data_IF_304718136286
#
_entry.id   IF_304718136286
#
_cell.length_a   1.000
_cell.length_b   1.000
_cell.length_c   1.000
_cell.angle_alpha   90.00
_cell.angle_beta   90.00
_cell.angle_gamma   90.00
#
_symmetry.space_group_name_H-M   'P 1'
#
loop_
_entity.id
_entity.type
_entity.pdbx_description
1 polymer ?
#
# COMPACT_ATOMS: atom_id res chain seq x y z
N UNK A 1 -16.66 -22.51 3.80
CA UNK A 1 -18.24 -22.68 3.05
C UNK A 1 -17.76 -23.20 1.79
N UNK A 2 -18.43 -24.52 1.13
CA UNK A 2 -17.82 -24.99 0.29
C UNK A 2 -19.49 -24.74 -0.66
N UNK A 3 -19.19 -24.33 -1.92
CA UNK A 3 -20.27 -24.67 -3.02
C UNK A 3 -19.74 -24.75 -4.38
N UNK A 4 -20.79 -25.71 -4.87
CA UNK A 4 -20.76 -26.35 -6.18
C UNK A 4 -21.37 -25.33 -7.35
N UNK A 5 -20.53 -25.37 -8.69
CA UNK A 5 -21.23 -24.80 -9.79
C UNK A 5 -21.00 -25.78 -10.70
N UNK A 6 -22.14 -25.38 -11.90
CA UNK A 6 -22.12 -26.25 -12.81
C UNK A 6 -21.59 -24.75 -14.01
N UNK A 7 -20.62 -25.80 -14.48
CA UNK A 7 -19.91 -24.59 -15.34
C UNK A 7 -20.43 -24.29 -16.84
N UNK A 8 -21.02 -26.04 -17.53
CA UNK A 8 -21.73 -25.98 -18.92
C UNK A 8 -22.53 -25.09 -19.38
N UNK A 9 -23.44 -24.21 -18.59
CA UNK A 9 -24.51 -23.89 -18.33
C UNK A 9 -24.82 -22.77 -18.11
N UNK A 10 -25.79 -21.85 -17.71
CA UNK A 10 -26.15 -20.46 -16.78
C UNK A 10 -25.27 -20.93 -15.20
N UNK A 11 -24.75 -20.17 -14.82
CA UNK A 11 -23.93 -20.72 -13.86
C UNK A 11 -24.66 -20.96 -12.15
N UNK A 12 -25.07 -22.24 -12.38
CA UNK A 12 -26.29 -22.54 -10.89
C UNK A 12 -25.54 -22.95 -9.94
N UNK A 13 -25.69 -22.79 -8.81
CA UNK A 13 -25.33 -23.64 -7.47
C UNK A 13 -25.81 -25.77 -7.91
N UNK A 14 -25.38 -26.01 -7.28
CA UNK A 14 -25.69 -27.33 -7.04
C UNK A 14 -25.47 -28.25 -5.81
N UNK A 15 -26.45 -29.19 -5.65
CA UNK A 15 -26.25 -29.65 -3.91
C UNK A 15 -24.61 -30.66 -3.85
N UNK A 16 -24.70 -31.61 -4.80
CA UNK A 16 -23.72 -32.62 -5.16
C UNK A 16 -22.75 -32.18 -5.84
N UNK A 17 -21.41 -32.51 -5.80
CA UNK A 17 -20.34 -33.10 -6.76
C UNK A 17 -20.73 -33.86 -8.29
N UNK A 18 -20.65 -33.11 -9.26
CA UNK A 18 -20.35 -33.73 -10.52
C UNK A 18 -19.32 -33.22 -11.51
N UNK A 19 -19.27 -35.07 -12.33
CA UNK A 19 -17.77 -34.46 -13.39
C UNK A 19 -18.53 -32.96 -14.03
N UNK A 20 -17.04 -31.96 -14.55
CA UNK A 20 -16.98 -30.76 -15.13
C UNK A 20 -17.83 -29.73 -14.18
N UNK A 21 -18.02 -29.88 -13.13
CA UNK A 21 -18.06 -28.84 -11.77
C UNK A 21 -17.14 -28.17 -11.24
N UNK A 22 -17.59 -26.46 -11.07
CA UNK A 22 -16.60 -26.43 -10.02
C UNK A 22 -16.67 -26.05 -8.51
N UNK A 23 -15.77 -26.42 -7.95
CA UNK A 23 -15.97 -26.61 -6.63
C UNK A 23 -14.99 -24.81 -5.92
N UNK A 24 -16.14 -24.63 -5.60
CA UNK A 24 -15.64 -23.18 -4.84
C UNK A 24 -15.46 -23.08 -3.04
N UNK A 25 -14.26 -23.08 -2.67
CA UNK A 25 -13.97 -23.74 -1.18
C UNK A 25 -13.83 -21.91 -0.65
N UNK A 26 -14.57 -21.44 0.48
CA UNK A 26 -14.15 -19.99 0.66
C UNK A 26 -14.17 -20.06 2.20
N UNK A 27 -13.02 -19.75 2.77
CA UNK A 27 -12.74 -20.07 4.40
C UNK A 27 -12.56 -21.68 4.96
N UNK A 28 -11.59 -22.95 4.21
CA UNK A 28 -12.26 -23.70 4.40
C UNK A 28 -11.78 -24.10 5.87
N UNK A 29 -12.62 -25.09 6.20
CA UNK A 29 -12.22 -25.75 7.95
C UNK A 29 -11.09 -27.14 7.66
N UNK A 30 -10.67 -27.45 8.71
CA UNK A 30 -9.91 -28.79 8.98
C UNK A 30 -10.63 -30.04 7.75
N UNK A 31 -11.71 -29.93 8.47
CA UNK A 31 -12.80 -31.49 7.91
C UNK A 31 -12.88 -30.56 6.79
N UNK A 32 -13.00 -29.81 5.72
CA UNK A 32 -13.28 -29.24 4.60
C UNK A 32 -11.99 -29.72 3.96
N UNK A 33 -10.50 -29.30 4.22
CA UNK A 33 -9.41 -29.68 3.66
C UNK A 33 -9.19 -31.46 3.82
N UNK A 34 -9.35 -32.23 4.56
CA UNK A 34 -9.47 -33.66 4.99
C UNK A 34 -10.69 -34.16 3.90
N UNK A 35 -11.60 -33.74 3.96
CA UNK A 35 -12.54 -34.06 2.91
C UNK A 35 -11.93 -34.06 1.82
N UNK A 36 -11.83 -32.82 1.08
CA UNK A 36 -10.92 -33.14 -0.26
C UNK A 36 -10.10 -33.66 -0.61
N UNK A 37 -8.84 -33.73 0.10
CA UNK A 37 -7.56 -34.42 0.17
C UNK A 37 -8.33 -36.14 -0.03
N UNK A 38 -9.09 -36.32 1.21
CA UNK A 38 -8.80 -37.94 0.91
C UNK A 38 -10.16 -38.34 0.06
N UNK A 39 -11.11 -37.84 -0.43
CA UNK A 39 -12.23 -37.60 -1.80
C UNK A 39 -11.31 -37.82 -3.17
N UNK A 40 -9.93 -37.13 -3.08
CA UNK A 40 -9.97 -36.30 -4.82
C UNK A 40 -8.53 -36.96 -4.77
N UNK A 41 -7.36 -37.23 -3.64
CA UNK A 41 -6.50 -37.62 -3.55
C UNK A 41 -5.56 -36.24 -3.97
N UNK A 42 -6.05 -35.69 -3.17
CA UNK A 42 -4.86 -34.04 -3.83
C UNK A 42 -3.44 -33.95 -2.53
N UNK A 43 -2.69 -33.61 -3.39
CA UNK A 43 -1.40 -33.57 -2.12
C UNK A 43 -1.77 -32.43 -1.07
N UNK A 44 -1.66 -33.10 -0.17
CA UNK A 44 -1.60 -32.07 1.09
C UNK A 44 -1.12 -30.85 1.68
N UNK A 45 0.20 -31.05 0.70
CA UNK A 45 0.70 -29.55 0.71
C UNK A 45 0.09 -28.32 0.15
N UNK A 46 -0.57 -28.90 -0.76
CA UNK A 46 -1.24 -27.79 -1.64
C UNK A 46 -2.16 -26.89 -0.62
N UNK A 47 -2.75 -27.14 0.25
CA UNK A 47 -3.91 -26.47 0.88
C UNK A 47 -2.93 -25.66 1.71
N UNK A 48 -1.64 -26.25 2.40
CA UNK A 48 -0.86 -25.65 3.71
C UNK A 48 -0.46 -24.53 2.63
N UNK A 49 -0.14 -24.47 1.18
CA UNK A 49 1.01 -23.34 0.53
C UNK A 49 -0.22 -22.30 0.37
N UNK A 50 -1.52 -22.91 -0.28
CA UNK A 50 -2.53 -21.48 -0.01
C UNK A 50 -3.05 -21.09 1.23
N UNK A 51 -2.61 -22.09 1.96
CA UNK A 51 -2.99 -20.77 3.73
C UNK A 51 -1.91 -20.16 4.00
N UNK A 52 -0.84 -20.10 3.50
CA UNK A 52 0.35 -19.22 4.00
C UNK A 52 0.27 -17.93 3.14
N UNK A 53 0.01 -16.69 3.78
CA UNK A 53 -0.33 -15.38 3.23
C UNK A 53 1.08 -14.96 2.77
N UNK A 54 1.95 -15.50 2.60
CA UNK A 54 3.45 -14.87 2.03
C UNK A 54 3.49 -15.44 0.89
N UNK A 55 2.94 -16.58 0.61
CA UNK A 55 3.34 -17.42 -0.49
C UNK A 55 3.17 -16.70 -1.69
N UNK A 56 4.14 -17.33 -2.95
CA UNK A 56 4.28 -16.14 -3.95
C UNK A 56 3.22 -16.82 -5.30
N UNK A 57 2.54 -15.86 -6.12
CA UNK A 57 2.13 -16.32 -7.28
C UNK A 57 3.01 -17.38 -7.89
N UNK A 58 2.72 -18.84 -8.52
CA UNK A 58 3.04 -19.57 -9.07
C UNK A 58 2.67 -20.41 -9.67
N UNK A 59 2.99 -21.38 -10.43
CA UNK A 59 2.39 -22.72 -11.19
C UNK A 59 2.90 -23.43 -10.99
N UNK A 60 2.20 -24.66 -10.15
CA UNK A 60 3.03 -26.36 -10.23
C UNK A 60 2.15 -27.22 -10.43
N UNK A 61 2.97 -28.28 -11.09
CA UNK A 61 2.13 -29.98 -10.98
C UNK A 61 3.29 -30.81 -10.77
N UNK A 62 2.26 -31.61 -9.75
CA UNK A 62 2.38 -33.19 -9.25
C UNK A 62 1.26 -33.83 -8.66
N UNK A 63 1.86 -35.36 -8.93
CA UNK A 63 0.79 -36.42 -9.02
C UNK A 63 -0.49 -36.08 -10.06
N UNK A 64 -0.37 -35.74 -10.98
CA UNK A 64 -1.08 -35.21 -12.33
C UNK A 64 -2.20 -34.11 -11.82
N UNK A 65 -1.72 -33.65 -10.60
CA UNK A 65 -2.78 -32.45 -10.45
C UNK A 65 -1.80 -31.21 -11.02
N UNK A 66 -2.70 -30.20 -10.85
CA UNK A 66 -1.98 -28.38 -11.50
C UNK A 66 -2.75 -27.45 -10.13
N UNK A 67 -1.22 -26.89 -9.46
CA UNK A 67 -1.51 -25.87 -8.60
C UNK A 67 -1.21 -24.41 -9.50
N UNK A 68 -2.29 -23.56 -9.31
CA UNK A 68 -2.02 -22.48 -9.13
C UNK A 68 -2.47 -21.40 -8.35
N UNK A 69 -1.15 -20.51 -7.54
CA UNK A 69 -1.46 -19.99 -6.83
C UNK A 69 -1.68 -18.51 -7.48
N UNK A 70 -2.88 -17.54 -7.24
CA UNK A 70 -2.95 -16.18 -7.98
C UNK A 70 -3.02 -15.17 -6.30
N UNK A 71 -2.50 -14.03 -6.70
CA UNK A 71 -2.98 -13.23 -5.36
C UNK A 71 -3.69 -12.24 -6.17
N UNK A 72 -4.42 -12.24 -5.14
CA UNK A 72 -5.93 -11.12 -5.16
C UNK A 72 -5.93 -10.16 -4.18
N UNK A 73 -6.70 -8.82 -4.50
CA UNK A 73 -6.43 -7.64 -3.60
C UNK A 73 -7.42 -8.16 -2.33
N UNK A 74 -7.16 -8.06 -1.36
CA UNK A 74 -7.92 -8.11 0.14
C UNK A 74 -7.84 -6.88 1.13
N UNK A 75 -8.55 -6.19 1.75
CA UNK A 75 -8.95 -5.58 2.39
C UNK A 75 -8.76 -5.71 4.15
N UNK A 76 -7.49 -5.35 5.07
CA UNK A 76 -7.94 -5.90 6.09
C UNK A 76 -8.59 -4.64 6.97
N UNK A 77 -8.84 -5.33 7.62
CA UNK A 77 -9.78 -4.45 9.08
C UNK A 77 -9.11 -2.72 8.96
N UNK A 78 -9.63 -2.12 9.17
CA UNK A 78 -9.31 -0.41 9.14
C UNK A 78 -8.10 0.29 10.12
N UNK A 79 -7.56 -1.17 11.48
CA UNK A 79 -6.99 -0.66 12.02
C UNK A 79 -5.40 -1.37 11.32
N UNK A 80 -5.52 -2.13 10.50
CA UNK A 80 -4.13 -2.63 10.01
C UNK A 80 -3.01 -1.51 9.67
N UNK A 81 -2.11 -1.89 9.59
CA UNK A 81 -0.95 -1.26 9.31
C UNK A 81 -0.87 -0.96 8.10
N UNK A 82 -0.92 -2.27 7.70
CA UNK A 82 -1.78 -2.51 5.86
C UNK A 82 -2.97 -2.83 5.60
N UNK A 83 -4.17 -1.46 5.71
CA UNK A 83 -5.31 -1.66 5.31
C UNK A 83 -5.51 -2.45 3.72
N UNK A 84 -4.57 -2.42 2.76
CA UNK A 84 -4.47 -2.84 1.66
C UNK A 84 -3.62 -3.97 1.60
N UNK A 85 -4.09 -5.32 1.20
CA UNK A 85 -3.01 -6.50 1.29
C UNK A 85 -3.58 -7.35 -0.07
N UNK A 86 -2.50 -8.28 -0.20
CA UNK A 86 -3.21 -9.31 -0.95
C UNK A 86 -2.87 -10.90 -0.56
N UNK A 87 -3.96 -11.66 -0.68
CA UNK A 87 -3.81 -13.40 -0.24
C UNK A 87 -4.18 -13.74 -1.32
N UNK A 88 -3.50 -15.49 -1.14
CA UNK A 88 -3.77 -16.29 -2.27
C UNK A 88 -5.08 -16.72 -2.54
N UNK A 89 -5.02 -17.21 -3.95
CA UNK A 89 -6.27 -17.95 -4.19
C UNK A 89 -5.50 -18.98 -5.08
N UNK A 90 -5.91 -20.00 -4.19
CA UNK A 90 -5.97 -21.49 -4.93
C UNK A 90 -6.66 -21.66 -5.93
N UNK A 91 -5.72 -22.26 -7.27
CA UNK A 91 -6.83 -23.12 -8.52
C UNK A 91 -6.12 -24.34 -8.26
N UNK A 92 -6.70 -25.36 -8.29
CA UNK A 92 -6.27 -26.68 -8.31
C UNK A 92 -7.11 -27.12 -9.39
N UNK A 93 -7.00 -28.11 -10.44
CA UNK A 93 -7.16 -28.90 -11.52
C UNK A 93 -6.71 -30.24 -11.64
N UNK A 94 -7.28 -31.15 -11.85
CA UNK A 94 -7.13 -32.31 -13.03
C UNK A 94 -8.46 -33.01 -13.59
N UNK A 95 -7.71 -32.75 -15.36
CA UNK A 95 -9.14 -33.58 -15.59
C UNK A 95 -10.39 -32.94 -15.80
N UNK A 96 -11.62 -33.15 -14.78
CA UNK A 96 -12.77 -32.99 -15.04
C UNK A 96 -12.97 -32.23 -13.36
N UNK A 97 -12.12 -32.09 -12.71
CA UNK A 97 -12.31 -31.59 -10.64
C UNK A 97 -11.16 -30.15 -11.09
N UNK A 98 -12.15 -29.34 -11.04
CA UNK A 98 -11.34 -28.23 -11.03
C UNK A 98 -12.61 -27.13 -9.25
N UNK A 99 -11.05 -26.63 -8.95
CA UNK A 99 -11.23 -26.39 -7.44
C UNK A 99 -10.39 -25.23 -7.11
N UNK A 100 -11.27 -24.18 -6.14
CA UNK A 100 -10.96 -22.82 -6.41
C UNK A 100 -10.95 -23.08 -3.91
N UNK A 101 -9.59 -22.44 -3.99
CA UNK A 101 -9.66 -22.47 -2.52
C UNK A 101 -8.79 -21.33 -2.32
N UNK A 102 -9.88 -20.53 -1.07
CA UNK A 102 -9.46 -19.16 -0.94
C UNK A 102 -9.97 -19.07 0.58
N UNK A 103 -8.84 -18.98 1.88
CA UNK A 103 -8.69 -18.42 3.12
C UNK A 103 -8.93 -17.23 4.03
N UNK A 104 -9.35 -16.49 2.76
CA UNK A 104 -10.47 -15.20 3.34
C UNK A 104 -11.78 -15.11 2.35
N UNK A 105 -12.37 -14.34 2.72
CA UNK A 105 -13.69 -14.03 2.47
C UNK A 105 -13.47 -12.76 1.70
N UNK A 106 -13.61 -13.12 0.26
CA UNK A 106 -13.17 -11.75 -1.08
C UNK A 106 -14.17 -11.68 -1.61
N UNK A 107 -14.52 -10.09 -1.91
CA UNK A 107 -15.57 -9.77 -2.71
C UNK A 107 -15.42 -9.88 -4.06
N UNK A 108 -13.64 -10.41 -4.56
CA UNK A 108 -13.94 -10.33 -6.04
C UNK A 108 -14.89 -11.80 -6.24
N UNK A 109 -14.46 -12.86 -5.51
CA UNK A 109 -15.06 -14.02 -5.77
C UNK A 109 -16.42 -14.10 -5.85
N UNK A 110 -17.29 -13.17 -5.05
CA UNK A 110 -18.53 -12.64 -4.95
C UNK A 110 -19.16 -12.20 -6.05
N UNK A 111 -18.58 -11.26 -6.47
CA UNK A 111 -18.59 -10.44 -7.50
C UNK A 111 -18.26 -11.30 -9.00
N UNK A 112 -17.30 -11.78 -8.98
CA UNK A 112 -16.92 -13.11 -10.18
C UNK A 112 -18.04 -13.99 -10.54
N UNK A 113 -18.39 -14.58 -9.50
CA UNK A 113 -20.12 -15.29 -9.47
C UNK A 113 -21.10 -14.75 -10.02
N UNK A 114 -21.21 -13.59 -9.42
CA UNK A 114 -22.24 -12.71 -9.86
C UNK A 114 -22.63 -12.27 -11.41
N UNK A 115 -21.16 -11.63 -11.68
CA UNK A 115 -21.08 -10.93 -13.24
C UNK A 115 -21.55 -12.09 -13.74
N UNK A 116 -20.94 -13.51 -13.82
CA UNK A 116 -20.86 -14.89 -15.04
C UNK A 116 -22.63 -15.39 -14.65
N UNK A 117 -23.26 -15.63 -13.26
CA UNK A 117 -24.70 -15.95 -13.67
C UNK A 117 -25.47 -14.60 -14.43
N UNK A 118 -24.97 -13.38 -14.38
CA UNK A 118 -25.56 -12.00 -15.69
C UNK A 118 -25.21 -12.30 -16.97
N UNK A 119 -24.10 -12.53 -16.84
CA UNK A 119 -23.75 -13.26 -18.49
C UNK A 119 -24.81 -14.27 -19.24
N UNK A 120 -25.12 -14.79 -17.93
CA UNK A 120 -26.04 -16.10 -19.00
C UNK A 120 -25.11 -17.30 -19.57
N UNK A 121 -23.88 -17.26 -19.58
CA UNK A 121 -22.69 -18.05 -20.40
C UNK A 121 -21.80 -18.92 -19.46
N UNK A 122 -21.96 -20.10 -19.58
CA UNK A 122 -21.15 -20.58 -18.31
C UNK A 122 -19.59 -20.42 -19.12
N UNK A 123 -18.66 -21.66 -19.02
CA UNK A 123 -17.24 -21.24 -19.15
C UNK A 123 -17.17 -22.24 -20.13
N UNK A 124 -16.66 -21.87 -21.58
CA UNK A 124 -15.90 -22.72 -22.64
C UNK A 124 -15.03 -24.05 -21.83
N UNK A 125 -14.25 -24.04 -21.00
CA UNK A 125 -13.48 -25.00 -20.25
C UNK A 125 -12.69 -24.43 -19.04
N UNK A 126 -11.90 -25.15 -18.33
CA UNK A 126 -11.06 -24.94 -17.73
C UNK A 126 -10.20 -23.65 -17.38
N UNK A 127 -9.79 -23.07 -18.77
CA UNK A 127 -8.57 -22.43 -19.29
C UNK A 127 -9.63 -20.64 -19.03
N UNK A 128 -10.31 -21.07 -19.32
CA UNK A 128 -11.23 -19.75 -20.14
C UNK A 128 -11.73 -19.15 -18.43
N UNK A 129 -12.08 -20.50 -17.43
CA UNK A 129 -12.32 -19.83 -16.35
C UNK A 129 -11.04 -19.32 -15.79
N UNK A 130 -9.82 -20.00 -15.37
CA UNK A 130 -8.68 -19.22 -14.99
C UNK A 130 -8.70 -17.98 -15.65
N UNK A 131 -8.17 -17.60 -17.18
CA UNK A 131 -7.88 -16.47 -17.66
C UNK A 131 -9.25 -15.01 -16.95
N UNK A 132 -10.29 -16.08 -16.85
CA UNK A 132 -11.09 -14.63 -16.24
C UNK A 132 -11.24 -14.31 -14.98
N UNK A 133 -10.49 -15.65 -13.63
CA UNK A 133 -10.17 -15.16 -12.74
C UNK A 133 -8.89 -14.43 -12.46
N UNK A 134 -8.39 -14.83 -13.69
CA UNK A 134 -6.95 -13.61 -13.79
C UNK A 134 -7.61 -11.88 -14.13
N UNK A 135 -8.43 -11.77 -14.88
CA UNK A 135 -9.18 -10.70 -15.38
C UNK A 135 -9.74 -10.17 -14.39
N UNK A 136 -10.74 -11.00 -13.38
CA UNK A 136 -11.24 -10.33 -12.71
C UNK A 136 -10.74 -9.80 -11.16
N UNK A 137 -9.37 -10.77 -11.13
CA UNK A 137 -8.46 -10.24 -10.51
C UNK A 137 -7.70 -8.73 -10.57
N UNK A 138 -7.15 -7.95 -11.87
CA UNK A 138 -6.72 -7.16 -12.30
C UNK A 138 -8.21 -5.97 -12.36
N UNK A 139 -9.34 -6.37 -13.01
CA UNK A 139 -10.24 -5.00 -12.10
C UNK A 139 -10.41 -5.00 -10.68
N UNK A 140 -10.03 -5.76 -9.50
CA UNK A 140 -10.11 -5.33 -8.33
C UNK A 140 -8.94 -4.74 -8.13
N UNK A 141 -8.13 -5.20 -8.70
CA UNK A 141 -6.81 -4.02 -8.12
C UNK A 141 -7.08 -2.85 -8.66
N UNK A 142 -7.38 -2.74 -10.14
CA UNK A 142 -7.79 -1.16 -10.28
C UNK A 142 -8.84 -0.39 -9.64
N UNK A 143 -9.73 -1.69 -8.96
CA UNK A 143 -10.93 -0.95 -7.99
C UNK A 143 -10.26 -0.60 -6.71
N UNK A 144 -9.34 -1.19 -5.89
CA UNK A 144 -8.64 -0.73 -4.99
C UNK A 144 -7.73 0.24 -5.23
N UNK A 145 -7.18 0.21 -6.08
CA UNK A 145 -6.09 1.39 -6.60
C UNK A 145 -7.31 2.68 -6.76
N UNK A 146 -8.22 2.94 -6.99
CA UNK A 146 -8.99 4.39 -6.88
C UNK A 146 -9.64 4.37 -5.54
N UNK A 147 -9.48 3.15 -4.73
CA UNK A 147 -9.95 3.76 -3.19
C UNK A 147 -9.10 4.57 -2.77
N UNK A 148 -7.40 3.73 -2.77
CA UNK A 148 -6.52 4.28 -2.10
C UNK A 148 -5.93 5.62 -2.62
N UNK A 149 -6.45 5.74 -3.77
CA UNK A 149 -6.21 7.35 -4.40
C UNK A 149 -6.88 8.30 -3.34
N UNK A 150 -8.11 7.96 -3.68
CA UNK A 150 -8.99 8.97 -3.12
C UNK A 150 -8.28 8.60 -1.42
N UNK A 151 -7.74 7.99 -0.98
CA UNK A 151 -7.17 7.95 0.49
C UNK A 151 -5.98 9.09 0.81
N UNK A 152 -5.22 8.75 -0.69
CA UNK A 152 -4.02 9.68 -0.88
C UNK A 152 -4.02 10.80 -0.62
N UNK A 153 -5.46 11.50 -1.70
CA UNK A 153 -5.52 12.88 -1.77
C UNK A 153 -6.26 13.36 -0.75
N UNK A 154 -7.19 12.77 0.36
CA UNK A 154 -7.64 13.13 1.63
C UNK A 154 -6.31 13.43 2.26
N UNK A 155 -5.52 12.47 2.56
CA UNK A 155 -4.07 12.56 3.94
C UNK A 155 -3.48 13.73 3.31
N UNK A 156 -3.20 14.15 1.38
CA UNK A 156 -2.33 15.17 1.24
C UNK A 156 -3.11 16.82 1.12
N UNK A 157 -4.24 17.05 1.22
CA UNK A 157 -5.39 17.74 1.48
C UNK A 157 -4.95 18.39 3.22
N UNK A 158 -4.84 17.13 4.24
CA UNK A 158 -5.15 17.16 5.63
C UNK A 158 -3.34 18.41 5.73
N UNK A 159 -2.38 17.16 4.71
CA UNK A 159 -1.13 17.60 5.49
C UNK A 159 -0.89 19.51 4.59
N UNK A 160 -1.72 20.06 3.43
CA UNK A 160 -1.37 21.16 3.25
C UNK A 160 -1.61 22.35 3.92
N UNK A 161 -2.73 21.96 5.46
CA UNK A 161 -3.03 22.50 6.52
C UNK A 161 -1.85 22.97 6.93
N UNK A 162 -1.72 21.58 8.04
CA UNK A 162 -1.19 21.67 8.78
C UNK A 162 -0.06 19.82 8.89
N UNK A 163 1.15 20.12 8.39
CA UNK A 163 1.90 18.99 8.89
C UNK A 163 2.27 17.93 10.31
N UNK A 164 1.49 17.02 10.63
CA UNK A 164 1.22 16.15 11.61
C UNK A 164 1.92 14.61 11.05
N UNK A 165 2.53 14.50 12.13
CA UNK A 165 2.67 13.09 11.76
C UNK A 165 1.80 11.93 11.82
N UNK A 166 0.49 12.02 12.23
CA UNK A 166 -0.57 11.65 12.13
C UNK A 166 -0.80 10.31 10.46
N UNK A 167 -0.61 12.45 9.96
CA UNK A 167 -0.78 11.89 8.40
C UNK A 167 0.21 11.44 7.33
N UNK A 168 1.57 11.84 7.83
CA UNK A 168 2.72 10.90 7.45
C UNK A 168 2.57 9.33 7.95
N UNK A 169 2.38 8.97 8.83
CA UNK A 169 2.31 7.88 8.98
C UNK A 169 0.75 7.06 8.22
N UNK A 170 -0.08 7.84 7.65
CA UNK A 170 -1.34 7.55 6.94
C UNK A 170 -0.92 7.14 5.65
N UNK A 171 -0.06 8.40 4.96
CA UNK A 171 0.91 7.69 3.69
C UNK A 171 1.69 7.02 3.97
N UNK A 172 2.48 6.86 4.81
CA UNK A 172 3.11 5.33 4.90
C UNK A 172 2.76 4.10 5.08
N UNK A 173 1.26 3.78 5.36
CA UNK A 173 0.92 2.83 5.88
C UNK A 173 -0.38 2.53 3.92
N UNK A 174 -0.31 3.89 3.28
CA UNK A 174 -0.78 3.75 1.85
C UNK A 174 0.63 2.94 1.17
N UNK A 175 1.56 3.62 1.16
CA UNK A 175 2.78 3.27 0.60
C UNK A 175 3.24 1.82 1.20
N UNK A 176 3.08 1.16 1.83
CA UNK A 176 3.36 -0.20 2.67
C UNK A 176 2.17 -1.44 1.71
N UNK A 177 1.08 -0.79 1.60
CA UNK A 177 0.16 -1.38 0.72
C UNK A 177 0.19 -1.53 -0.59
N UNK A 178 0.67 -0.42 -0.88
CA UNK A 178 1.06 0.05 -2.26
C UNK A 178 2.18 -1.04 -2.86
N UNK A 179 2.84 -1.13 -2.08
CA UNK A 179 4.18 -2.08 -2.07
C UNK A 179 3.82 -3.67 -2.38
N UNK A 180 3.01 -3.92 -1.52
CA UNK A 180 2.23 -5.15 -1.66
C UNK A 180 1.40 -5.83 -3.00
N UNK A 181 0.73 -4.56 -3.59
CA UNK A 181 0.22 -5.13 -4.64
C UNK A 181 1.40 -5.05 -6.01
N UNK A 182 2.77 -4.07 -6.05
CA UNK A 182 3.45 -4.06 -7.21
C UNK A 182 3.98 -5.71 -6.86
N UNK A 183 4.16 -5.80 -5.69
CA UNK A 183 4.38 -7.35 -5.82
C UNK A 183 3.84 -8.81 -6.17
N UNK A 184 2.67 -8.33 -5.92
CA UNK A 184 1.87 -9.67 -5.87
C UNK A 184 1.03 -9.23 -7.91
N UNK A 185 1.12 -7.99 -8.59
CA UNK A 185 0.87 -7.83 -9.10
C UNK A 185 1.85 -8.04 -10.38
N UNK A 186 3.09 -8.17 -10.39
CA UNK A 186 4.32 -8.60 -10.72
C UNK A 186 4.42 -9.95 -10.70
N UNK A 187 4.22 -10.49 -9.61
CA UNK A 187 4.01 -12.32 -9.47
C UNK A 187 2.85 -12.58 -10.47
N UNK A 188 1.65 -12.41 -10.51
CA UNK A 188 0.80 -12.68 -11.34
C UNK A 188 1.39 -12.88 -12.73
N UNK A 189 1.28 -11.49 -12.97
CA UNK A 189 2.34 -11.46 -14.68
C UNK A 189 3.39 -12.51 -14.82
N UNK A 190 4.60 -12.73 -14.11
CA UNK A 190 4.88 -13.62 -14.83
C UNK A 190 4.24 -14.96 -14.39
N UNK A 191 3.58 -15.22 -13.60
CA UNK A 191 2.60 -16.46 -14.12
C UNK A 191 1.83 -16.68 -15.22
N UNK A 192 1.62 -14.93 -15.26
CA UNK A 192 0.89 -15.32 -16.50
C UNK A 192 1.43 -15.89 -17.90
N UNK A 193 2.73 -15.59 -18.02
CA UNK A 193 3.46 -15.52 -19.39
C UNK A 193 3.55 -16.86 -18.98
N UNK A 194 4.28 -17.76 -17.90
CA UNK A 194 4.04 -19.03 -17.78
C UNK A 194 3.10 -19.77 -17.85
N UNK A 195 1.80 -19.49 -17.73
CA UNK A 195 0.44 -20.66 -18.34
C UNK A 195 0.22 -20.22 -19.49
N UNK A 196 0.77 -19.35 -20.62
CA UNK A 196 0.45 -19.08 -22.05
C UNK A 196 1.29 -20.86 -22.29
N UNK A 197 2.21 -21.31 -21.88
CA UNK A 197 2.77 -21.84 -22.24
C UNK A 197 2.47 -23.19 -22.06
N UNK A 198 2.20 -23.24 -20.70
CA UNK A 198 2.01 -24.34 -20.68
C UNK A 198 0.18 -25.39 -20.26
N UNK A 199 -0.49 -24.24 -20.37
CA UNK A 199 -1.71 -24.47 -20.91
C UNK A 199 -2.29 -24.56 -21.75
N UNK A 200 -3.21 -25.55 -22.49
CA UNK A 200 -3.65 -25.65 -24.10
C UNK A 200 -4.90 -24.57 -24.08
N UNK A 201 -3.51 -23.47 -25.09
CA UNK A 201 -4.86 -21.89 -25.39
C UNK A 201 -5.13 -22.09 -26.81
N UNK A 202 -6.42 -21.90 -26.89
CA UNK A 202 -7.32 -21.87 -28.26
C UNK A 202 -7.42 -20.55 -28.46
N UNK A 203 -7.95 -19.90 -29.67
CA UNK A 203 -7.79 -18.86 -30.17
C UNK A 203 -8.42 -17.72 -29.71
N UNK A 204 -9.73 -18.20 -28.89
CA UNK A 204 -10.52 -17.56 -28.17
C UNK A 204 -9.86 -16.95 -26.60
N UNK A 205 -9.57 -17.73 -26.32
CA UNK A 205 -8.12 -17.82 -25.22
C UNK A 205 -7.16 -16.89 -25.29
N UNK A 206 -6.82 -16.94 -26.41
CA UNK A 206 -5.66 -15.61 -26.61
C UNK A 206 -6.00 -13.74 -26.85
N UNK A 207 -7.47 -14.03 -27.52
CA UNK A 207 -7.81 -12.46 -27.16
C UNK A 207 -8.18 -12.03 -25.07
N UNK A 208 -9.15 -13.35 -25.19
CA UNK A 208 -8.91 -13.06 -23.26
C UNK A 208 -7.71 -12.81 -22.72
N UNK A 209 -6.61 -13.49 -22.92
CA UNK A 209 -5.14 -13.57 -22.55
C UNK A 209 -4.78 -11.93 -22.75
N UNK A 210 -4.62 -11.43 -23.52
CA UNK A 210 -4.25 -10.21 -24.12
C UNK A 210 -4.88 -9.18 -23.39
N UNK A 211 -6.79 -8.78 -23.04
CA UNK A 211 -6.98 -8.48 -22.03
C UNK A 211 -6.47 -8.20 -20.89
N UNK A 212 -6.33 -9.68 -20.83
CA UNK A 212 -5.69 -9.63 -19.14
C UNK A 212 -4.38 -9.60 -18.70
N UNK A 213 -3.50 -9.08 -20.06
CA UNK A 213 -2.13 -8.22 -19.78
C UNK A 213 -2.60 -7.09 -20.08
N UNK A 214 -3.33 -6.58 -20.46
CA UNK A 214 -3.28 -5.30 -20.94
C UNK A 214 -3.85 -4.37 -19.47
N UNK A 215 -5.02 -4.86 -18.19
CA UNK A 215 -5.50 -5.12 -17.30
C UNK A 215 -4.25 -5.11 -16.33
N UNK A 216 -4.04 -5.81 -16.21
CA UNK A 216 -2.81 -6.51 -15.86
C UNK A 216 -1.15 -5.74 -15.10
N UNK A 217 -1.17 -5.09 -16.65
CA UNK A 217 -0.25 -4.08 -16.78
C UNK A 217 -0.47 -2.67 -16.61
N UNK A 218 -1.93 -2.31 -17.12
CA UNK A 218 -2.68 -0.83 -16.07
C UNK A 218 -2.88 -0.80 -14.59
N UNK A 219 -2.50 -2.10 -14.24
CA UNK A 219 -2.56 -1.89 -12.84
C UNK A 219 -1.36 -1.42 -12.42
N UNK A 220 -0.35 -2.31 -12.32
CA UNK A 220 0.93 -2.44 -12.20
C UNK A 220 1.61 -0.91 -12.20
N UNK A 221 1.42 -0.38 -13.53
CA UNK A 221 2.00 0.98 -13.93
C UNK A 221 1.24 2.12 -13.10
N UNK A 222 -0.04 2.00 -13.10
CA UNK A 222 -1.16 2.67 -11.75
C UNK A 222 -0.93 2.39 -10.38
N UNK A 223 -0.39 1.66 -9.84
CA UNK A 223 0.41 1.57 -8.53
C UNK A 223 2.07 1.92 -8.72
N UNK A 224 2.26 1.82 -9.45
CA UNK A 224 4.14 2.65 -9.65
C UNK A 224 3.93 3.91 -9.56
N UNK A 225 3.19 4.19 -10.43
CA UNK A 225 3.23 6.08 -10.64
C UNK A 225 2.06 6.67 -8.54
N UNK A 226 1.28 6.05 -8.24
CA UNK A 226 0.86 6.05 -6.90
C UNK A 226 1.98 6.23 -5.82
N UNK A 227 3.14 4.96 -6.26
CA UNK A 227 4.07 4.61 -5.15
C UNK A 227 4.88 6.05 -5.09
N UNK A 228 5.20 6.88 -6.74
CA UNK A 228 6.48 7.39 -6.67
C UNK A 228 5.96 8.77 -6.03
N UNK A 229 4.60 9.24 -6.48
CA UNK A 229 3.82 9.89 -6.13
C UNK A 229 3.94 10.13 -4.34
N UNK A 230 3.47 9.04 -3.62
CA UNK A 230 3.68 8.69 -2.17
C UNK A 230 4.96 9.33 -1.23
N UNK A 231 5.69 8.59 -2.11
CA UNK A 231 7.43 8.86 -2.32
C UNK A 231 7.69 10.28 -2.31
N UNK A 232 7.72 10.85 -3.39
CA UNK A 232 7.87 12.37 -3.64
C UNK A 232 7.27 13.28 -2.42
N UNK A 233 6.12 12.90 -2.28
CA UNK A 233 5.55 13.89 -1.20
C UNK A 233 5.78 13.64 -0.06
N UNK A 234 6.10 12.57 0.53
CA UNK A 234 6.81 12.49 1.55
C UNK A 234 7.80 13.10 2.23
N UNK A 235 8.90 13.15 0.74
CA UNK A 235 10.12 13.53 0.95
C UNK A 235 10.02 15.01 0.61
N UNK A 236 9.28 15.47 -0.07
CA UNK A 236 8.77 16.92 -0.05
C UNK A 236 8.26 17.63 1.63
N UNK A 237 7.30 16.79 2.53
CA UNK A 237 7.18 17.41 3.54
C UNK A 237 8.01 16.85 4.46
N UNK A 238 8.97 15.99 4.54
CA UNK A 238 10.31 16.19 5.11
C UNK A 238 11.20 17.11 5.00
N UNK A 239 11.42 17.96 3.78
CA UNK A 239 12.07 19.16 3.57
C UNK A 239 11.24 20.67 4.09
N UNK A 240 9.69 20.53 4.36
CA UNK A 240 9.02 21.44 4.68
C UNK A 240 9.72 21.22 6.42
N UNK A 241 9.07 20.04 6.97
CA UNK A 241 9.54 20.13 7.93
C UNK A 241 10.79 20.49 8.73
N UNK A 242 12.05 19.98 8.02
CA UNK A 242 13.53 20.43 7.97
C UNK A 242 13.89 22.12 8.19
N UNK A 243 12.60 23.07 6.73
CA UNK A 243 12.94 24.04 6.65
C UNK A 243 11.95 24.99 7.63
N UNK A 244 11.11 24.51 8.51
CA UNK A 244 10.64 25.10 9.39
C UNK A 244 11.50 24.56 10.83
N UNK A 245 12.25 23.90 11.33
CA UNK A 245 13.25 23.50 12.12
C UNK A 245 13.82 24.75 11.61
N UNK A 246 14.51 24.87 10.53
CA UNK A 246 16.14 25.75 10.58
C UNK A 246 15.55 26.86 10.64
N UNK A 247 14.02 27.35 10.20
CA UNK A 247 13.61 28.62 10.74
C UNK A 247 13.77 29.02 11.85
N UNK A 248 12.77 28.33 12.60
CA UNK A 248 13.06 28.59 14.48
C UNK A 248 14.34 28.56 14.67
N UNK A 249 15.29 27.44 14.37
CA UNK A 249 16.63 27.29 15.16
C UNK A 249 17.09 28.83 14.82
N UNK A 250 17.33 29.09 13.77
CA UNK A 250 17.23 30.82 13.28
C UNK A 250 16.93 31.54 13.98
N UNK A 251 15.46 31.69 14.33
CA UNK A 251 14.48 32.96 15.26
C UNK A 251 15.35 32.71 16.67
N UNK A 252 15.29 31.96 17.08
CA UNK A 252 15.84 31.65 18.51
C UNK A 252 17.02 32.15 18.47
N UNK A 253 17.95 31.49 17.74
CA UNK A 253 19.37 31.63 17.39
C UNK A 253 19.88 33.61 17.59
N UNK A 254 19.16 33.92 16.82
CA UNK A 254 18.93 35.48 16.86
C UNK A 254 18.55 36.09 17.71
N UNK A 255 17.67 35.42 18.59
CA UNK A 255 16.89 36.58 19.63
C UNK A 255 17.84 35.84 20.66
N UNK A 256 18.45 35.03 21.02
CA UNK A 256 19.67 34.55 21.60
C UNK A 256 21.01 35.99 22.02
N UNK A 257 21.41 35.72 20.55
CA UNK A 257 22.45 36.68 20.12
C UNK A 257 22.02 38.40 20.83
N UNK A 258 20.59 38.70 20.23
CA UNK A 258 20.30 39.83 20.73
C UNK A 258 20.39 40.18 22.07
N UNK A 259 19.89 39.09 22.99
CA UNK A 259 19.87 39.04 24.26
C UNK A 259 21.56 39.09 25.18
N UNK A 260 22.41 38.39 24.76
CA UNK A 260 23.63 38.01 24.66
C UNK A 260 24.29 39.26 24.69
N UNK A 261 23.97 39.94 23.64
CA UNK A 261 24.85 41.12 23.57
C UNK A 261 24.51 42.10 24.62
N UNK A 262 23.07 42.91 25.05
CA UNK A 262 22.37 43.30 25.58
C UNK A 262 23.55 43.03 27.24
N UNK A 263 23.38 41.66 27.71
CA UNK A 263 23.66 40.83 28.88
C UNK A 263 25.19 41.09 28.72
N UNK A 264 26.12 41.45 27.66
CA UNK A 264 27.36 41.08 27.57
C UNK A 264 27.54 42.91 27.65
N UNK A 265 27.05 43.61 27.76
CA UNK A 265 27.35 44.97 27.73
C UNK A 265 27.42 45.07 29.12
N UNK A 266 25.65 45.10 29.97
CA UNK A 266 25.53 45.00 31.28
C UNK A 266 26.75 44.46 32.09
N UNK A 267 27.08 43.05 31.78
CA UNK A 267 28.02 42.52 32.69
C UNK A 267 29.48 43.56 32.74
N UNK A 268 29.80 43.72 31.46
CA UNK A 268 31.33 44.46 31.56
C UNK A 268 31.08 45.77 32.52
N UNK A 269 29.92 46.36 32.70
CA UNK A 269 30.11 47.10 33.29
C UNK A 269 29.61 47.16 34.61
N UNK A 270 29.25 45.98 35.41
CA UNK A 270 28.44 45.29 36.42
C UNK A 270 30.00 44.69 37.36
N UNK A 271 30.50 44.10 36.77
CA UNK A 271 32.03 44.22 37.38
C UNK A 271 32.72 44.88 38.17
N UNK A 272 32.99 44.98 39.01
CA UNK A 272 34.04 45.46 40.11
C UNK A 272 34.96 46.17 39.78
N UNK A 273 35.36 46.72 38.69
CA UNK A 273 36.52 47.12 38.49
C UNK A 273 36.49 48.58 38.01
N UNK A 274 37.61 49.14 38.41
CA UNK A 274 37.83 50.95 38.23
C UNK A 274 37.04 51.15 37.37
N UNK A 275 35.78 51.87 36.58
CA UNK A 275 35.98 52.09 34.94
C UNK A 275 35.11 53.34 35.10
N UNK A 276 35.80 54.25 36.01
CA UNK A 276 35.35 55.68 35.91
C UNK A 276 33.62 56.45 35.98
N UNK A 277 32.77 55.14 35.32
CA UNK A 277 31.56 55.74 35.47
C UNK A 277 30.76 55.36 36.61
N UNK A 278 30.92 54.85 38.01
CA UNK A 278 30.52 54.78 38.93
C UNK A 278 29.84 56.21 40.06
N UNK A 279 31.04 57.00 39.73
CA UNK A 279 31.01 58.51 40.81
C UNK A 279 29.93 59.46 39.99
N UNK A 280 29.60 58.68 38.23
CA UNK A 280 29.26 59.79 37.10
C UNK A 280 27.45 59.67 37.68
N UNK A 281 26.40 60.71 37.92
CA UNK A 281 25.06 60.94 38.20
C UNK A 281 24.26 59.94 37.03
N UNK A 282 24.56 60.35 35.58
CA UNK A 282 24.25 59.54 34.16
C UNK A 282 25.10 58.22 34.28
N UNK A 283 25.94 57.57 34.77
CA UNK A 283 26.67 56.29 34.49
C UNK A 283 25.83 55.20 34.06
N UNK A 284 24.49 55.16 34.72
CA UNK A 284 24.13 53.63 34.76
C UNK A 284 23.36 54.15 33.13
N UNK A 285 22.36 55.31 33.49
CA UNK A 285 21.40 55.69 32.21
C UNK A 285 22.38 55.46 30.81
N UNK A 286 23.77 56.22 30.81
CA UNK A 286 25.11 55.68 30.23
C UNK A 286 24.93 53.86 29.47
N UNK A 287 25.39 53.53 30.53
CA UNK A 287 25.36 51.88 30.19
C UNK A 287 23.95 51.09 29.68
N UNK A 288 23.01 51.60 29.88
CA UNK A 288 21.51 50.64 29.78
C UNK A 288 21.93 51.85 27.86
N UNK A 289 21.87 52.89 27.93
CA UNK A 289 21.81 53.76 26.17
C UNK A 289 22.87 52.62 25.57
N UNK A 290 23.42 52.76 25.49
CA UNK A 290 24.97 51.74 25.41
C UNK A 290 24.63 50.48 24.71
N UNK A 291 23.90 49.25 25.85
CA UNK A 291 23.35 48.66 25.55
C UNK A 291 22.34 48.42 24.46
N UNK A 292 21.32 49.16 24.93
CA UNK A 292 20.11 49.40 23.83
C UNK A 292 20.77 49.47 22.25
N UNK A 293 21.80 50.56 22.05
CA UNK A 293 22.31 50.61 21.21
C UNK A 293 23.20 49.47 20.56
N UNK A 294 23.74 48.57 20.84
CA UNK A 294 24.44 47.87 20.32
C UNK A 294 23.37 46.30 20.61
N UNK A 295 22.67 46.11 21.40
CA UNK A 295 21.64 45.01 20.53
C UNK A 295 20.83 45.48 19.44
N UNK A 296 20.14 46.70 19.33
CA UNK A 296 19.40 47.36 17.75
C UNK A 296 20.68 47.32 16.79
N UNK A 297 21.66 47.26 17.07
CA UNK A 297 22.78 47.37 16.23
C UNK A 297 23.11 45.78 15.12
N UNK A 298 23.20 44.94 16.60
CA UNK A 298 22.80 43.42 16.55
C UNK A 298 21.56 42.93 15.54
N UNK A 299 20.57 43.56 15.94
CA UNK A 299 18.98 43.16 15.17
C UNK A 299 19.14 43.41 14.19
N UNK A 300 19.81 45.00 13.53
CA UNK A 300 19.70 45.41 12.08
C UNK A 300 21.08 44.72 11.42
N UNK A 301 21.68 43.72 12.08
CA UNK A 301 22.65 42.86 10.91
C UNK A 301 22.28 41.55 10.77
N UNK A 302 21.59 41.29 11.89
CA UNK A 302 20.81 40.17 11.92
C UNK A 302 19.49 39.69 10.78
N UNK A 303 18.84 41.32 10.78
CA UNK A 303 17.76 41.24 10.06
C UNK A 303 18.36 41.18 8.47
N UNK A 304 19.70 42.13 8.14
CA UNK A 304 20.10 42.38 6.75
C UNK A 304 20.79 41.15 6.63
N UNK A 305 20.82 40.59 7.71
CA UNK A 305 21.70 39.18 6.65
C UNK A 305 20.28 37.81 6.43
N UNK A 306 19.01 38.45 6.83
CA UNK A 306 18.04 37.44 6.66
C UNK A 306 17.91 36.11 7.70
N UNK A 307 18.61 36.33 8.92
CA UNK A 307 18.63 35.50 9.80
C UNK A 307 17.50 35.65 10.57
N UNK A 308 16.70 36.55 10.39
CA UNK A 308 15.59 36.88 11.05
C UNK A 308 14.42 37.24 9.87
#
# INVERSE_FOLDING_TARGET
MRTFWNIEKNLKSIAEWQPNCWIQVTCPTDEDQRELVERFSIPDYFFSDISDTDERARYEYDDGWMLIILRIPYVKEIRSRTPYSTVPLGIIHKRDVTITVCFYETNMMIDFVSFQQKRGEGFTDYVDMIFRLFLSSAVWYLKRLKQINTLIEKAKHNLDNEVNNESLIGLSRLQDSLTYFITSIRGNENLLQKLKFKLQVDELDADLIEDVNIEMTQARETTNIYSDILESTMDTYSSIINNNMNTVMRTLTSVSIIMMSATFVASLYGMNVINGLEKAHWGFVSTLFISFLVSTLCWFILRYKRLL
#
